data_IF_810323812921
#
_entry.id   IF_810323812921
#
_cell.length_a   1.000
_cell.length_b   1.000
_cell.length_c   1.000
_cell.angle_alpha   90.00
_cell.angle_beta   90.00
_cell.angle_gamma   90.00
#
_symmetry.space_group_name_H-M   'P 1'
#
loop_
_entity.id
_entity.type
_entity.pdbx_description
1 polymer ?
#
# COMPACT_ATOMS: atom_id res chain seq x y z
N UNK A 1 -1.70 12.16 17.71
CA UNK A 1 -1.50 10.84 17.27
C UNK A 1 -2.43 10.60 16.31
N UNK A 2 -2.59 9.44 15.96
CA UNK A 2 -3.56 9.36 14.37
C UNK A 2 -4.44 8.75 14.96
N UNK A 3 -5.95 9.76 14.72
CA UNK A 3 -7.21 9.65 15.04
C UNK A 3 -8.04 9.57 13.60
N UNK A 4 -7.32 9.72 12.21
CA UNK A 4 -8.23 9.53 11.22
C UNK A 4 -6.96 8.47 10.53
N UNK A 5 -7.57 7.62 9.54
CA UNK A 5 -6.53 6.56 8.45
C UNK A 5 -6.10 7.45 7.88
N UNK A 6 -4.43 6.58 7.87
CA UNK A 6 -3.42 7.41 6.82
C UNK A 6 -3.89 6.18 5.53
N UNK A 7 -3.89 6.78 4.05
CA UNK A 7 -4.77 5.62 3.43
C UNK A 7 -3.05 6.11 2.34
N UNK A 8 -2.37 4.95 1.84
CA UNK A 8 -1.24 5.08 1.30
C UNK A 8 -1.22 3.89 -0.22
N UNK A 9 -1.53 5.18 -1.42
CA UNK A 9 -1.30 4.68 -2.66
C UNK A 9 -0.15 4.30 -3.21
N UNK A 10 -0.04 2.90 -3.34
CA UNK A 10 1.20 2.53 -3.92
C UNK A 10 1.46 2.73 -5.33
N UNK A 11 2.26 2.65 -6.26
CA UNK A 11 2.47 2.68 -7.84
C UNK A 11 2.96 1.78 -7.66
N UNK A 12 2.59 0.58 -7.85
CA UNK A 12 2.80 -1.06 -8.61
C UNK A 12 3.15 -1.22 -9.76
N UNK A 13 4.18 -0.14 -10.29
CA UNK A 13 4.79 -0.81 -11.49
C UNK A 13 6.38 0.23 -11.36
N UNK A 14 7.23 -0.73 -12.51
CA UNK A 14 8.39 -0.36 -12.56
C UNK A 14 9.08 -0.19 -10.96
N UNK A 15 10.25 0.53 -10.68
CA UNK A 15 11.11 1.05 -10.25
C UNK A 15 12.24 -0.18 -9.42
N UNK A 16 12.24 -0.42 -8.31
CA UNK A 16 13.27 -1.79 -7.43
C UNK A 16 12.52 -3.38 -8.58
N UNK A 17 10.86 -3.46 -8.26
CA UNK A 17 10.15 -4.31 -8.64
C UNK A 17 10.10 -4.51 -9.96
N UNK A 18 11.00 -3.91 -11.27
CA UNK A 18 11.19 -4.41 -12.28
C UNK A 18 12.98 -3.83 -12.66
N UNK A 19 13.40 -4.25 -11.72
CA UNK A 19 15.45 -3.45 -12.12
C UNK A 19 16.28 -4.72 -12.40
N UNK A 20 17.31 -4.36 -13.18
CA UNK A 20 17.81 -5.70 -13.38
C UNK A 20 19.31 -5.26 -12.53
N UNK A 21 19.72 -5.98 -11.51
CA UNK A 21 20.84 -5.88 -10.79
C UNK A 21 21.77 -6.96 -11.13
N UNK A 22 23.24 -6.89 -11.18
CA UNK A 22 24.59 -7.87 -10.99
C UNK A 22 25.54 -7.23 -10.35
N UNK A 23 26.27 -8.46 -9.71
CA UNK A 23 27.90 -8.68 -9.63
C UNK A 23 28.79 -8.21 -10.79
N UNK A 24 29.64 -7.18 -10.14
CA UNK A 24 30.70 -7.02 -10.94
C UNK A 24 32.23 -7.83 -10.51
N UNK A 25 33.05 -8.30 -11.07
CA UNK A 25 34.02 -9.32 -10.26
C UNK A 25 35.57 -8.19 -9.45
N UNK A 26 35.73 -7.32 -10.32
CA UNK A 26 36.72 -6.03 -10.46
C UNK A 26 36.75 -5.21 -11.11
N UNK A 27 37.68 -4.56 -10.95
CA UNK A 27 37.92 -2.47 -11.09
C UNK A 27 37.04 -2.73 -13.03
N UNK A 28 36.75 -2.05 -13.31
CA UNK A 28 36.01 -1.46 -14.61
C UNK A 28 34.76 -0.30 -14.20
N UNK A 29 34.79 0.01 -16.09
CA UNK A 29 34.07 1.37 -15.98
C UNK A 29 32.61 0.94 -16.03
N UNK A 30 31.45 1.14 -15.05
CA UNK A 30 29.84 0.97 -15.64
C UNK A 30 29.56 2.64 -16.21
N UNK A 31 28.87 1.73 -17.33
CA UNK A 31 28.06 3.17 -18.24
C UNK A 31 25.69 2.59 -18.25
N UNK A 32 25.49 3.52 -18.46
CA UNK A 32 23.95 3.52 -18.27
C UNK A 32 23.64 3.80 -20.16
N UNK A 33 22.99 3.28 -20.93
CA UNK A 33 22.82 3.67 -22.21
C UNK A 33 21.56 3.42 -22.30
N UNK A 34 20.90 4.49 -23.04
CA UNK A 34 19.69 4.14 -24.31
C UNK A 34 19.88 4.42 -25.65
N UNK A 35 19.39 3.29 -26.48
CA UNK A 35 19.28 3.65 -27.69
C UNK A 35 17.76 3.12 -28.68
N UNK A 36 17.66 4.63 -29.39
CA UNK A 36 16.53 5.14 -29.73
C UNK A 36 16.18 4.11 -31.39
N UNK A 37 15.04 3.82 -31.62
CA UNK A 37 14.95 3.28 -32.84
C UNK A 37 15.03 4.52 -33.66
N UNK A 38 15.07 5.58 -33.56
CA UNK A 38 15.43 6.69 -34.33
C UNK A 38 17.26 6.57 -34.85
N UNK A 39 18.23 5.45 -33.95
CA UNK A 39 19.40 6.17 -33.82
C UNK A 39 19.67 6.52 -33.07
N UNK A 40 19.51 7.02 -32.19
CA UNK A 40 20.06 8.11 -31.41
C UNK A 40 20.47 7.56 -29.95
N UNK A 41 21.63 7.44 -29.92
CA UNK A 41 22.44 6.73 -28.26
C UNK A 41 22.38 7.85 -27.42
N UNK A 42 21.92 7.59 -26.07
CA UNK A 42 22.22 8.49 -25.28
C UNK A 42 23.40 7.30 -23.82
N UNK A 43 24.56 7.97 -24.17
CA UNK A 43 25.17 7.56 -22.85
C UNK A 43 25.62 7.83 -21.83
N UNK A 44 26.06 7.47 -20.62
CA UNK A 44 26.02 8.08 -19.08
C UNK A 44 27.07 7.12 -18.78
N UNK A 45 28.32 7.62 -18.13
CA UNK A 45 29.26 7.10 -17.14
C UNK A 45 28.58 7.25 -15.83
N UNK A 46 28.17 6.22 -15.12
CA UNK A 46 27.91 5.78 -13.87
C UNK A 46 28.79 5.90 -12.63
N UNK A 47 30.18 4.91 -12.80
CA UNK A 47 31.13 4.61 -11.89
C UNK A 47 32.31 4.00 -12.31
N UNK A 48 33.38 4.99 -12.34
CA UNK A 48 34.92 4.33 -12.24
C UNK A 48 35.00 3.14 -11.26
N UNK A 49 34.91 2.15 -11.28
CA UNK A 49 35.25 1.15 -10.34
C UNK A 49 36.32 0.99 -9.99
N UNK A 50 37.08 0.99 -8.91
CA UNK A 50 38.31 0.57 -8.18
C UNK A 50 38.64 -0.94 -7.79
N UNK A 51 37.34 -1.82 -7.95
CA UNK A 51 37.51 -2.85 -7.08
C UNK A 51 36.36 -3.60 -7.41
N UNK A 52 35.25 -4.35 -7.19
CA UNK A 52 34.44 -5.59 -7.41
C UNK A 52 32.88 -4.88 -7.01
N UNK A 53 32.00 -4.99 -7.01
CA UNK A 53 30.90 -4.83 -6.25
C UNK A 53 29.47 -5.05 -7.16
N UNK A 54 28.57 -4.02 -6.39
CA UNK A 54 27.24 -4.05 -7.67
C UNK A 54 26.49 -3.04 -8.23
N UNK A 55 25.57 -3.78 -9.12
CA UNK A 55 25.23 -2.74 -9.89
C UNK A 55 23.83 -2.49 -10.57
N UNK A 56 23.29 -1.49 -10.34
CA UNK A 56 21.69 -2.37 -10.85
C UNK A 56 21.31 -1.03 -11.65
N UNK A 57 19.98 -1.23 -12.49
CA UNK A 57 19.23 -0.24 -13.11
C UNK A 57 17.63 -0.55 -12.87
N UNK A 58 16.84 1.10 -13.34
CA UNK A 58 15.48 0.64 -13.25
C UNK A 58 15.15 1.60 -14.14
N UNK A 59 13.68 1.59 -14.27
CA UNK A 59 12.69 2.48 -15.22
C UNK A 59 11.61 2.35 -14.71
N UNK A 60 11.00 3.48 -14.84
CA UNK A 60 9.51 4.14 -15.10
C UNK A 60 8.83 4.33 -16.47
N UNK A 61 7.36 4.05 -16.74
CA UNK A 61 6.90 4.68 -18.07
C UNK A 61 6.09 6.01 -18.00
N UNK A 62 6.17 6.98 -18.44
CA UNK A 62 5.26 8.48 -18.30
C UNK A 62 3.99 8.22 -17.91
N UNK A 63 3.33 7.10 -18.74
CA UNK A 63 1.59 6.68 -18.92
C UNK A 63 1.14 6.21 -17.25
N UNK A 64 2.36 5.36 -17.14
CA UNK A 64 1.87 4.14 -15.63
C UNK A 64 2.26 5.78 -14.41
N UNK A 65 2.76 6.58 -14.65
CA UNK A 65 2.92 7.70 -13.39
C UNK A 65 1.53 8.27 -13.42
N UNK A 66 1.37 8.71 -14.75
CA UNK A 66 0.03 9.40 -15.14
C UNK A 66 -1.07 8.57 -14.60
N UNK A 67 -1.47 7.65 -14.84
CA UNK A 67 -2.46 6.91 -14.76
C UNK A 67 -2.31 6.58 -12.90
N UNK A 68 -1.00 6.55 -12.33
CA UNK A 68 -1.44 6.60 -10.36
C UNK A 68 -1.60 7.89 -10.26
N UNK A 69 -1.15 9.09 -10.65
CA UNK A 69 -1.15 10.19 -10.25
C UNK A 69 -3.32 10.24 -10.74
N UNK A 70 -3.79 9.62 -11.06
CA UNK A 70 -5.19 10.11 -11.26
C UNK A 70 -5.89 9.32 -10.33
N UNK A 71 -5.67 8.04 -10.27
CA UNK A 71 -5.76 6.94 -9.34
C UNK A 71 -5.48 7.71 -7.90
N UNK A 72 -4.71 8.29 -7.41
CA UNK A 72 -4.47 9.09 -6.42
C UNK A 72 -5.21 9.47 -6.21
N UNK A 73 -5.54 10.72 -7.50
CA UNK A 73 -6.26 11.95 -6.93
C UNK A 73 -7.80 11.77 -6.97
N UNK A 74 -8.25 10.99 -8.03
CA UNK A 74 -9.89 10.11 -7.74
C UNK A 74 -10.18 9.62 -6.07
N UNK A 75 -9.46 9.01 -5.92
CA UNK A 75 -9.26 8.50 -4.27
C UNK A 75 -9.34 9.46 -3.20
N UNK A 76 -8.17 10.83 -3.71
CA UNK A 76 -8.83 12.32 -2.76
C UNK A 76 -9.92 12.71 -2.58
N UNK A 77 -10.04 12.56 -4.14
CA UNK A 77 -11.82 13.07 -3.96
C UNK A 77 -12.92 12.07 -3.71
N UNK A 78 -12.71 11.00 -3.50
CA UNK A 78 -13.96 10.06 -3.37
C UNK A 78 -14.15 10.42 -1.75
N UNK A 79 -12.75 10.11 -1.07
CA UNK A 79 -12.29 10.06 0.37
C UNK A 79 -12.46 11.45 1.04
N UNK A 80 -12.55 12.23 0.30
CA UNK A 80 -12.63 13.80 0.53
C UNK A 80 -11.53 14.67 1.12
N UNK A 81 -10.31 13.72 1.02
CA UNK A 81 -8.95 13.68 1.66
C UNK A 81 -8.15 14.68 0.82
N UNK A 82 -6.73 15.14 1.48
CA UNK A 82 -5.88 15.77 0.49
C UNK A 82 -4.84 15.29 0.18
N UNK A 83 -4.40 14.79 -0.89
CA UNK A 83 -3.30 14.13 -1.57
C UNK A 83 -2.33 14.40 -1.30
N UNK A 84 -0.63 13.53 -0.79
CA UNK A 84 0.56 14.03 -1.33
C UNK A 84 1.27 12.87 -1.80
N UNK A 85 1.72 13.63 -2.51
CA UNK A 85 2.53 12.84 -3.32
C UNK A 85 4.63 12.98 -2.79
N UNK A 86 5.25 11.59 -2.53
CA UNK A 86 6.70 11.84 -1.87
C UNK A 86 7.39 11.36 -2.83
N UNK A 87 8.71 11.86 -2.66
CA UNK A 87 10.01 11.38 -3.88
C UNK A 87 11.47 12.52 -3.45
N UNK A 88 12.13 11.61 -3.76
CA UNK A 88 13.82 12.23 -3.68
C UNK A 88 14.33 13.09 -4.45
N UNK A 89 13.21 14.21 -5.11
CA UNK A 89 13.54 15.09 -6.43
C UNK A 89 14.53 15.77 -6.26
N UNK A 90 15.30 16.33 -5.20
CA UNK A 90 16.41 16.71 -4.96
C UNK A 90 17.45 16.04 -5.69
N UNK A 91 17.92 14.85 -5.07
CA UNK A 91 18.55 13.62 -5.73
C UNK A 91 18.33 13.60 -6.90
N UNK A 92 17.39 12.81 -7.09
CA UNK A 92 16.79 12.01 -7.83
C UNK A 92 16.33 13.02 -9.17
N UNK A 93 16.83 14.24 -9.48
CA UNK A 93 16.47 15.14 -10.20
C UNK A 93 15.84 14.73 -11.68
N UNK A 94 16.02 14.05 -12.50
CA UNK A 94 15.38 13.63 -13.71
C UNK A 94 14.19 12.55 -13.44
N UNK A 95 14.34 11.52 -12.74
CA UNK A 95 13.57 10.24 -12.18
C UNK A 95 12.68 10.61 -11.32
N UNK A 96 12.97 11.11 -10.17
CA UNK A 96 11.39 11.72 -9.33
C UNK A 96 11.41 13.31 -9.84
N UNK A 97 11.64 14.11 -10.36
CA UNK A 97 11.48 15.25 -11.17
C UNK A 97 10.32 14.70 -12.01
N UNK A 98 10.65 13.63 -12.67
CA UNK A 98 9.27 13.23 -13.78
C UNK A 98 8.14 13.00 -12.78
N UNK A 99 8.07 12.07 -11.70
CA UNK A 99 6.81 11.77 -10.66
C UNK A 99 6.52 12.83 -10.12
N UNK A 100 6.99 14.13 -10.41
CA UNK A 100 6.49 15.21 -9.11
C UNK A 100 5.40 16.56 -10.63
N UNK A 101 6.30 16.41 -11.71
CA UNK A 101 6.16 17.20 -12.70
C UNK A 101 5.00 16.37 -13.19
N UNK A 102 5.07 15.25 -13.90
CA UNK A 102 3.51 14.51 -14.01
C UNK A 102 1.79 14.93 -13.29
N UNK A 103 2.41 14.43 -11.68
CA UNK A 103 1.57 14.80 -10.83
C UNK A 103 0.61 15.97 -10.74
N UNK A 104 1.81 17.14 -11.01
CA UNK A 104 1.41 18.72 -11.05
C UNK A 104 0.60 18.44 -12.33
N UNK A 105 1.07 18.54 -13.76
CA UNK A 105 0.12 18.62 -14.97
C UNK A 105 -1.06 17.70 -14.87
N UNK A 106 -1.25 16.75 -14.21
CA UNK A 106 -2.32 16.10 -14.16
C UNK A 106 -3.74 17.04 -13.21
N UNK A 107 -3.17 17.07 -11.82
CA UNK A 107 -3.49 18.09 -10.89
C UNK A 107 -3.95 19.11 -11.62
N UNK A 108 -3.19 19.85 -12.14
CA UNK A 108 -3.69 21.07 -12.53
C UNK A 108 -4.90 21.33 -13.77
N UNK A 109 -4.33 20.67 -14.56
CA UNK A 109 -4.97 19.75 -15.98
C UNK A 109 -7.04 19.06 -15.79
N UNK A 110 -6.63 18.25 -14.76
CA UNK A 110 -7.40 17.75 -14.73
C UNK A 110 -8.55 17.76 -13.20
N UNK A 111 -7.89 17.96 -11.76
CA UNK A 111 -8.45 18.33 -10.50
C UNK A 111 -8.81 19.34 -9.72
N UNK A 112 -7.84 20.12 -10.01
CA UNK A 112 -7.56 21.42 -9.22
C UNK A 112 -9.08 21.97 -9.00
N UNK A 113 -9.88 22.65 -9.96
CA UNK A 113 -11.42 22.76 -9.42
C UNK A 113 -12.14 22.13 -8.81
N UNK A 114 -12.46 20.80 -8.66
CA UNK A 114 -12.96 19.81 -7.60
C UNK A 114 -12.45 19.85 -6.26
N UNK A 115 -10.70 20.11 -6.03
CA UNK A 115 -10.59 19.71 -5.13
C UNK A 115 -10.74 21.14 -4.07
N UNK A 116 -10.31 22.12 -4.76
CA UNK A 116 -10.75 23.48 -4.27
C UNK A 116 -12.11 24.26 -4.14
N UNK A 117 -13.42 23.24 -4.70
CA UNK A 117 -14.53 23.29 -4.31
C UNK A 117 -14.77 22.13 -3.27
N UNK A 118 -14.20 21.57 -3.27
CA UNK A 118 -14.16 20.29 -1.45
C UNK A 118 -13.00 20.89 -0.78
N UNK A 119 -12.64 21.97 -0.66
CA UNK A 119 -11.93 22.49 0.60
C UNK A 119 -10.29 21.77 0.89
N UNK A 120 -9.82 20.57 -0.48
CA UNK A 120 -8.75 20.24 -0.19
C UNK A 120 -7.55 20.50 -1.38
N UNK A 121 -6.33 19.52 -0.90
CA UNK A 121 -5.57 20.32 -1.92
C UNK A 121 -4.17 19.16 -2.27
N UNK A 122 -3.80 19.10 -3.62
CA UNK A 122 -2.64 17.98 -4.01
C UNK A 122 -1.38 18.91 -3.05
N UNK A 123 -0.45 18.56 -2.81
CA UNK A 123 0.90 18.44 -2.69
C UNK A 123 2.06 17.96 -3.04
N UNK A 124 3.54 17.94 -3.28
CA UNK A 124 4.37 16.96 -3.44
C UNK A 124 5.53 17.96 -2.19
N UNK A 125 6.00 16.24 -1.64
CA UNK A 125 6.80 16.19 -0.37
C UNK A 125 7.84 15.69 -0.60
N UNK A 126 9.41 16.00 -0.43
CA UNK A 126 10.21 15.24 -0.16
C UNK A 126 10.40 14.28 1.27
N UNK A 127 10.73 13.40 0.81
CA UNK A 127 10.05 11.78 1.52
C UNK A 127 10.69 11.73 3.22
N UNK A 128 11.57 12.29 3.33
CA UNK A 128 12.01 12.36 4.66
C UNK A 128 11.02 13.49 5.23
N UNK A 129 10.68 14.67 4.46
CA UNK A 129 9.80 15.17 5.32
C UNK A 129 8.69 14.95 5.27
N UNK A 130 8.18 14.59 4.29
CA UNK A 130 6.71 13.43 4.35
C UNK A 130 6.62 12.51 5.73
N UNK A 131 7.79 11.63 5.78
CA UNK A 131 7.60 10.75 6.66
C UNK A 131 7.44 11.14 8.31
N UNK A 132 8.45 12.06 8.59
CA UNK A 132 8.00 13.09 9.49
C UNK A 132 7.26 13.87 9.62
N UNK A 133 5.97 14.70 8.78
CA UNK A 133 5.04 14.77 8.76
C UNK A 133 3.96 13.77 8.97
N UNK A 134 3.93 12.65 8.80
CA UNK A 134 2.98 11.65 9.30
C UNK A 134 3.02 11.17 10.41
N UNK A 135 4.28 11.07 11.07
CA UNK A 135 4.75 10.90 12.62
C UNK A 135 3.67 12.25 13.56
N UNK A 136 3.45 13.23 12.58
CA UNK A 136 2.73 14.77 13.81
C UNK A 136 1.74 14.62 13.26
N UNK A 137 1.41 14.01 12.56
CA UNK A 137 -0.71 14.61 11.89
C UNK A 137 -1.38 13.55 12.37
N UNK A 138 -2.39 14.36 12.71
CA UNK A 138 -3.93 13.05 12.91
C UNK A 138 -4.17 12.27 11.46
N UNK A 139 -3.58 12.01 10.70
CA UNK A 139 -3.95 10.81 9.68
C UNK A 139 -5.16 11.48 8.96
N UNK A 140 -5.54 11.30 8.11
CA UNK A 140 -6.77 12.02 7.32
C UNK A 140 -6.09 12.57 5.71
N UNK A 141 -5.43 11.94 5.46
CA UNK A 141 -4.90 11.98 3.73
C UNK A 141 -4.62 10.83 3.01
N UNK A 142 -4.70 11.06 1.74
CA UNK A 142 -4.35 9.81 0.76
C UNK A 142 -2.34 10.29 0.63
N UNK A 143 -1.74 9.17 0.81
CA UNK A 143 -0.07 9.37 0.74
C UNK A 143 0.35 8.61 -0.83
N UNK A 144 0.14 8.84 -1.58
CA UNK A 144 0.66 9.12 -2.93
C UNK A 144 2.45 8.02 -3.19
N UNK A 145 2.42 7.11 -2.67
CA UNK A 145 4.02 6.77 -2.68
C UNK A 145 4.82 6.45 -4.04
N UNK A 146 5.90 6.08 -4.38
CA UNK A 146 6.33 5.50 -5.42
C UNK A 146 6.55 3.86 -5.11
N UNK A 147 6.74 3.09 -5.59
CA UNK A 147 6.43 1.48 -5.58
C UNK A 147 7.49 1.00 -4.48
N UNK A 148 8.57 1.22 -4.11
CA UNK A 148 9.11 0.69 -2.80
C UNK A 148 8.63 1.93 -1.57
N UNK A 149 8.64 3.14 -1.64
CA UNK A 149 7.78 3.67 -0.42
C UNK A 149 6.94 3.58 0.52
N UNK A 150 5.56 3.03 -0.94
CA UNK A 150 4.78 2.37 -0.59
C UNK A 150 4.55 1.22 0.07
N UNK A 151 5.36 0.23 -0.62
CA UNK A 151 5.86 -1.09 0.65
C UNK A 151 5.95 -0.95 1.82
N UNK A 152 7.01 -0.22 1.98
CA UNK A 152 7.82 -0.04 3.28
C UNK A 152 6.81 0.91 4.35
N UNK A 153 6.37 1.97 3.57
CA UNK A 153 5.15 2.64 4.28
C UNK A 153 4.30 2.16 4.81
N UNK A 154 3.47 1.56 4.05
CA UNK A 154 2.48 0.99 4.10
C UNK A 154 2.11 -0.39 5.90
N UNK A 155 3.70 -0.95 5.10
CA UNK A 155 3.90 -1.59 6.97
C UNK A 155 3.98 -0.99 7.95
N UNK A 156 4.88 0.45 7.90
CA UNK A 156 4.84 1.39 9.05
C UNK A 156 2.92 1.76 9.44
N UNK A 157 2.40 2.17 8.70
CA UNK A 157 1.55 2.82 8.78
C UNK A 157 0.50 1.65 9.35
N UNK A 158 0.29 0.60 8.63
CA UNK A 158 -0.51 -0.73 9.72
C UNK A 158 -0.02 -0.92 10.86
N UNK A 159 1.33 -0.59 11.43
CA UNK A 159 1.84 -1.29 12.48
C UNK A 159 1.77 0.08 13.42
N UNK A 160 1.67 0.87 13.03
CA UNK A 160 1.17 2.30 13.85
C UNK A 160 -0.27 2.37 13.83
N UNK A 161 -1.30 1.83 13.24
CA UNK A 161 -2.52 1.66 13.44
C UNK A 161 -2.75 0.29 14.26
N UNK A 162 -1.73 -0.31 14.81
CA UNK A 162 -1.89 -1.54 15.65
C UNK A 162 -1.50 -2.60 15.43
N UNK A 163 -2.02 -3.55 13.85
CA UNK A 163 -0.79 -4.89 13.39
C UNK A 163 -1.35 -4.19 11.62
N UNK A 164 -0.27 -5.22 11.37
CA UNK A 164 -0.78 -5.38 9.66
C UNK A 164 -1.65 -6.56 9.70
N UNK A 165 -2.45 -7.09 10.59
CA UNK A 165 -3.37 -8.19 10.31
C UNK A 165 -4.51 -6.96 10.56
N UNK A 166 -4.57 -5.80 10.27
CA UNK A 166 -5.79 -4.88 10.36
C UNK A 166 -5.97 -4.39 9.26
N UNK A 167 -4.69 -4.30 8.06
CA UNK A 167 -4.97 -3.20 7.15
C UNK A 167 -5.12 -4.14 6.19
N UNK A 168 -6.28 -3.12 5.07
CA UNK A 168 -6.86 -3.54 4.01
C UNK A 168 -5.70 -3.52 2.47
N UNK A 169 -5.71 -4.53 1.70
CA UNK A 169 -5.48 -3.74 0.45
C UNK A 169 -5.83 -3.95 -0.73
N UNK A 170 -5.92 -3.24 -1.80
CA UNK A 170 -6.40 -2.84 -2.89
C UNK A 170 -6.34 -2.53 -3.92
N UNK A 171 -5.47 -3.07 -4.71
CA UNK A 171 -4.85 -2.69 -6.00
C UNK A 171 -6.45 -2.17 -7.09
N UNK A 172 -6.52 -0.87 -7.63
CA UNK A 172 -7.66 -0.76 -8.84
C UNK A 172 -6.92 -0.21 -9.63
N UNK A 173 -7.41 -0.75 -11.01
CA UNK A 173 -6.91 0.03 -12.08
C UNK A 173 -7.51 1.19 -12.70
N UNK A 174 -7.13 1.83 -13.47
CA UNK A 174 -7.24 3.42 -13.82
C UNK A 174 -8.83 3.34 -14.56
N UNK A 175 -9.41 2.29 -14.82
CA UNK A 175 -10.75 2.21 -15.31
C UNK A 175 -11.45 2.34 -14.20
N UNK A 176 -11.45 2.00 -12.90
CA UNK A 176 -11.90 2.32 -12.09
C UNK A 176 -13.18 0.96 -11.89
N UNK A 177 -12.76 -0.13 -12.37
CA UNK A 177 -13.25 -1.32 -12.89
C UNK A 177 -13.14 -2.66 -12.19
N UNK A 178 -11.53 -2.95 -12.38
CA UNK A 178 -10.79 -4.03 -12.43
C UNK A 178 -10.34 -3.52 -11.09
N UNK A 179 -10.40 -4.24 -9.80
CA UNK A 179 -9.77 -4.26 -8.46
C UNK A 179 -9.38 -6.21 -8.49
N UNK A 180 -7.64 -5.39 -7.76
CA UNK A 180 -7.58 -6.94 -7.07
C UNK A 180 -7.10 -6.66 -5.45
N UNK A 181 -7.49 -7.65 -4.59
CA UNK A 181 -7.83 -7.20 -2.94
C UNK A 181 -7.08 -8.42 -2.44
N UNK A 182 -6.30 -8.22 -1.72
CA UNK A 182 -5.28 -8.82 -0.81
C UNK A 182 -5.21 -8.39 0.81
N UNK A 183 -4.64 -9.32 1.22
CA UNK A 183 -3.73 -8.84 2.61
C UNK A 183 -2.21 -7.87 2.28
N UNK A 184 -2.53 -6.99 2.81
CA UNK A 184 -1.19 -6.00 2.68
C UNK A 184 0.15 -6.98 3.15
N UNK A 185 -0.18 -8.20 4.00
CA UNK A 185 1.11 -8.53 4.96
C UNK A 185 1.64 -9.97 4.16
N UNK A 186 2.60 -10.44 4.45
CA UNK A 186 3.29 -11.53 4.21
C UNK A 186 2.86 -12.46 4.50
N UNK A 187 3.39 -13.57 4.22
CA UNK A 187 2.94 -15.22 3.85
C UNK A 187 3.04 -15.85 5.87
N UNK A 188 3.57 -14.57 6.77
CA UNK A 188 3.77 -15.05 8.05
C UNK A 188 4.44 -15.86 8.50
N UNK A 189 5.75 -15.80 7.56
CA UNK A 189 6.19 -17.38 7.38
C UNK A 189 7.12 -17.99 9.18
N UNK A 190 7.41 -17.17 10.17
CA UNK A 190 7.59 -17.81 11.55
C UNK A 190 6.30 -18.76 11.96
N UNK A 191 5.25 -17.65 12.02
CA UNK A 191 3.90 -18.83 12.49
C UNK A 191 4.05 -20.44 11.83
N UNK A 192 4.09 -19.88 10.29
CA UNK A 192 4.02 -21.49 9.74
C UNK A 192 4.69 -22.27 9.96
N UNK A 193 6.41 -21.68 10.51
CA UNK A 193 7.34 -22.49 11.11
C UNK A 193 6.79 -23.43 12.36
N UNK A 194 5.93 -22.11 13.24
CA UNK A 194 5.23 -23.15 14.15
C UNK A 194 4.12 -23.87 14.15
N UNK A 195 3.32 -23.61 13.50
CA UNK A 195 2.39 -24.59 12.68
C UNK A 195 3.01 -26.36 12.02
N UNK A 196 4.17 -26.11 11.52
CA UNK A 196 4.77 -27.37 11.20
C UNK A 196 5.37 -28.07 11.98
N UNK A 197 5.33 -27.31 13.39
CA UNK A 197 5.96 -28.42 14.48
C UNK A 197 5.00 -28.66 15.28
N UNK A 198 3.94 -28.56 14.62
CA UNK A 198 2.13 -28.67 15.78
C UNK A 198 2.19 -27.82 16.98
N UNK A 199 2.75 -26.79 16.68
CA UNK A 199 3.05 -25.64 17.81
C UNK A 199 1.13 -25.06 17.90
N UNK A 200 0.81 -24.77 18.59
CA UNK A 200 -0.12 -23.34 18.86
C UNK A 200 0.09 -21.82 18.20
N UNK A 201 -0.26 -21.25 17.02
CA UNK A 201 0.01 -20.38 16.77
C UNK A 201 -1.34 -19.13 16.71
N UNK A 202 -1.16 -17.99 17.18
CA UNK A 202 -2.16 -16.83 17.13
C UNK A 202 -1.99 -15.97 15.93
N UNK A 203 -2.41 -16.71 14.59
CA UNK A 203 -1.99 -15.57 13.76
C UNK A 203 -3.50 -14.70 13.12
N UNK A 204 -3.22 -13.19 12.90
CA UNK A 204 -4.18 -12.40 13.00
C UNK A 204 -5.10 -12.45 11.41
N UNK A 205 -6.08 -13.39 11.02
CA UNK A 205 -6.99 -13.62 9.66
C UNK A 205 -7.64 -12.10 9.19
N UNK A 206 -7.93 -11.06 9.96
CA UNK A 206 -8.44 -10.38 9.33
C UNK A 206 -8.81 -9.76 8.04
N UNK A 207 -7.46 -9.36 7.33
CA UNK A 207 -6.83 -8.65 6.41
C UNK A 207 -6.78 -9.87 5.64
N UNK A 208 -6.95 -10.64 5.88
CA UNK A 208 -7.40 -12.06 4.77
C UNK A 208 -8.79 -11.95 4.59
N UNK A 209 -9.47 -11.75 5.54
CA UNK A 209 -10.80 -12.18 5.45
C UNK A 209 -11.49 -10.46 4.62
N UNK A 210 -10.81 -9.61 4.90
CA UNK A 210 -11.26 -8.07 4.09
C UNK A 210 -10.65 -8.75 2.98
N UNK A 211 -9.91 -8.52 2.63
CA UNK A 211 -9.53 -8.89 0.84
C UNK A 211 -10.26 -9.94 0.56
N UNK A 212 -11.10 -11.03 1.11
CA UNK A 212 -12.46 -11.88 -0.03
C UNK A 212 -13.52 -10.97 0.45
N UNK A 213 -13.86 -10.03 1.27
CA UNK A 213 -15.10 -9.29 1.36
C UNK A 213 -15.06 -8.10 0.41
N UNK A 214 -13.91 -7.50 0.63
CA UNK A 214 -13.81 -6.68 -0.66
C UNK A 214 -13.76 -6.71 -1.94
N UNK A 215 -13.10 -8.03 -2.31
CA UNK A 215 -13.39 -8.46 -3.73
C UNK A 215 -14.89 -8.73 -3.95
N UNK A 216 -15.61 -9.43 -3.27
CA UNK A 216 -16.95 -9.77 -3.17
C UNK A 216 -18.01 -8.46 -3.09
N UNK A 217 -17.53 -6.78 -1.87
CA UNK A 217 -18.58 -5.87 -2.07
C UNK A 217 -18.16 -5.36 -3.12
N UNK A 218 -16.94 -5.70 -4.14
CA UNK A 218 -16.67 -4.98 -5.95
C UNK A 218 -17.54 -5.63 -6.84
N UNK A 219 -17.60 -7.28 -6.80
CA UNK A 219 -18.74 -7.90 -7.46
C UNK A 219 -20.10 -7.81 -7.33
N UNK A 220 -20.49 -7.60 -6.14
CA UNK A 220 -21.41 -6.73 -5.79
C UNK A 220 -22.12 -5.67 -6.74
N UNK A 221 -21.47 -4.60 -6.35
CA UNK A 221 -21.78 -3.58 -6.56
C UNK A 221 -21.54 -3.70 -8.35
N UNK A 222 -20.93 -4.00 -9.21
CA UNK A 222 -20.37 -4.46 -10.38
C UNK A 222 -22.06 -5.69 -11.03
N UNK A 223 -22.42 -6.41 -10.44
CA UNK A 223 -23.77 -7.33 -10.39
C UNK A 223 -24.96 -6.91 -9.85
N UNK A 224 -25.22 -5.69 -9.41
CA UNK A 224 -25.97 -5.22 -8.16
C UNK A 224 -26.86 -6.08 -7.89
N UNK A 225 -25.76 -6.46 -6.98
CA UNK A 225 -26.31 -7.77 -5.84
C UNK A 225 -26.42 -7.27 -4.55
N UNK A 226 -27.27 -7.12 -4.00
CA UNK A 226 -27.68 -6.53 -3.03
C UNK A 226 -27.44 -7.38 -1.40
N UNK A 227 -27.64 -8.91 -1.39
CA UNK A 227 -27.42 -9.95 -0.51
C UNK A 227 -25.99 -10.43 -0.89
N UNK A 228 -25.00 -10.13 -1.54
CA UNK A 228 -23.74 -10.37 -1.56
C UNK A 228 -23.19 -9.10 -0.76
N UNK A 229 -23.18 -8.42 -1.22
CA UNK A 229 -22.93 -6.87 -0.58
C UNK A 229 -23.36 -6.90 0.90
N UNK A 230 -24.70 -7.22 1.27
CA UNK A 230 -25.10 -7.78 2.77
C UNK A 230 -23.77 -8.44 3.46
N UNK A 231 -23.87 -9.82 2.51
CA UNK A 231 -23.26 -10.28 3.14
C UNK A 231 -21.51 -9.85 3.77
N UNK A 232 -20.99 -9.42 2.67
CA UNK A 232 -19.49 -8.91 2.80
C UNK A 232 -19.53 -7.69 3.91
N UNK A 233 -21.00 -6.55 4.08
CA UNK A 233 -20.55 -5.66 4.82
C UNK A 233 -20.92 -6.36 6.46
N UNK A 234 -21.52 -7.53 6.46
CA UNK A 234 -22.36 -7.49 7.68
C UNK A 234 -20.34 -8.73 8.11
N UNK A 235 -19.75 -9.61 7.56
CA UNK A 235 -18.47 -10.48 7.87
C UNK A 235 -17.79 -9.31 8.11
N UNK A 236 -17.58 -8.24 7.33
CA UNK A 236 -16.30 -7.17 8.18
C UNK A 236 -17.54 -6.39 9.21
N UNK A 237 -18.20 -6.30 9.65
CA UNK A 237 -18.66 -5.62 10.92
C UNK A 237 -18.63 -6.85 12.00
N UNK A 238 -18.83 -8.21 11.81
CA UNK A 238 -18.64 -9.37 12.44
C UNK A 238 -16.88 -9.59 13.08
N UNK A 239 -16.38 -9.10 12.36
CA UNK A 239 -14.77 -9.08 12.83
C UNK A 239 -14.08 -7.98 13.79
N UNK A 240 -14.75 -7.04 12.96
CA UNK A 240 -14.47 -5.81 14.48
C UNK A 240 -15.77 -5.80 15.58
N UNK A 241 -16.27 -6.34 15.60
CA UNK A 241 -17.31 -6.54 16.53
C UNK A 241 -16.62 -8.07 17.44
N UNK A 242 -16.44 -8.82 17.19
CA UNK A 242 -15.18 -9.84 17.92
C UNK A 242 -14.28 -9.30 18.34
N UNK A 243 -13.64 -8.13 17.93
CA UNK A 243 -11.87 -8.06 18.66
C UNK A 243 -12.32 -6.80 19.76
N UNK A 244 -13.81 -6.12 19.48
CA UNK A 244 -14.20 -5.21 20.27
C UNK A 244 -14.69 -5.46 21.34
N UNK A 245 -15.67 -6.96 21.47
CA UNK A 245 -15.85 -7.87 22.51
C UNK A 245 -14.85 -8.03 23.05
N UNK A 246 -13.63 -8.36 22.82
CA UNK A 246 -12.53 -8.73 23.68
C UNK A 246 -11.35 -10.19 23.06
N UNK A 247 -11.96 -10.26 22.14
CA UNK A 247 -11.66 -11.52 21.31
C UNK A 247 -10.94 -11.36 20.47
N UNK A 248 -9.75 -11.29 20.81
CA UNK A 248 -8.35 -11.08 19.50
C UNK A 248 -7.43 -11.90 19.43
N UNK A 249 -6.90 -12.18 18.37
CA UNK A 249 -5.51 -12.83 18.55
C UNK A 249 -4.24 -11.66 19.12
N UNK A 250 -3.03 -12.94 19.15
CA UNK A 250 -2.15 -12.44 20.35
C UNK A 250 -1.31 -11.09 20.06
N UNK A 251 -1.14 -10.82 18.68
CA UNK A 251 -1.07 -9.06 18.19
C UNK A 251 -1.53 -8.21 18.51
N UNK A 252 -2.75 -8.03 18.13
CA UNK A 252 -3.67 -7.30 18.99
C UNK A 252 -4.02 -7.41 20.89
N UNK A 253 -4.15 -8.32 21.44
CA UNK A 253 -3.87 -8.14 22.96
C UNK A 253 -2.71 -7.80 23.26
N UNK A 254 -1.45 -7.81 22.70
CA UNK A 254 -0.02 -7.63 23.23
C UNK A 254 -0.15 -5.73 22.99
N UNK A 255 -1.16 -5.21 22.22
CA UNK A 255 -0.89 -3.58 22.24
C UNK A 255 -1.92 -2.96 23.41
N UNK A 256 -3.31 -4.03 24.22
CA UNK A 256 -3.65 -2.93 25.28
C UNK A 256 -3.11 -3.34 26.30
N UNK A 257 -2.50 -4.66 26.70
CA UNK A 257 -1.61 -5.02 27.65
C UNK A 257 -1.38 -6.55 28.19
N UNK A 258 -0.07 -6.46 29.10
CA UNK A 258 0.18 -8.44 29.54
C UNK A 258 -0.77 -9.01 29.78
N UNK A 259 -1.68 -8.60 30.57
CA UNK A 259 -3.04 -9.38 30.94
C UNK A 259 -4.20 -9.35 29.95
N UNK A 260 -4.05 -8.92 28.63
CA UNK A 260 -5.06 -9.01 27.83
C UNK A 260 -5.08 -10.54 27.06
N UNK A 261 -6.38 -11.45 27.58
CA UNK A 261 -6.20 -12.64 26.74
C UNK A 261 -6.72 -12.36 25.42
N UNK A 262 -6.03 -13.55 24.60
CA UNK A 262 -6.39 -13.93 22.75
C UNK A 262 -6.25 -15.52 23.00
N UNK A 263 -6.89 -15.56 21.70
CA UNK A 263 -7.37 -17.22 20.92
C UNK A 263 -6.23 -17.11 19.84
N UNK A 264 -6.10 -18.60 19.88
CA UNK A 264 -5.24 -18.62 18.77
C UNK A 264 -5.63 -18.77 17.66
N UNK A 265 -5.13 -19.07 16.89
CA UNK A 265 -5.55 -18.56 14.71
C UNK A 265 -6.79 -19.29 14.78
N UNK A 266 -7.01 -20.71 15.15
CA UNK A 266 -8.44 -21.51 14.58
C UNK A 266 -9.13 -21.55 15.79
N UNK A 267 -9.35 -20.37 17.31
CA UNK A 267 -10.11 -20.31 18.11
C UNK A 267 -10.58 -19.14 18.02
N UNK A 268 -9.79 -18.35 17.20
CA UNK A 268 -9.85 -16.81 16.40
C UNK A 268 -10.87 -16.99 15.39
N UNK A 269 -10.78 -17.83 14.19
CA UNK A 269 -11.55 -18.51 13.15
C UNK A 269 -13.21 -18.72 13.52
N UNK A 270 -13.24 -19.99 14.43
CA UNK A 270 -14.01 -20.41 14.99
C UNK A 270 -15.17 -19.17 16.05
N UNK A 271 -14.46 -18.41 16.45
CA UNK A 271 -15.05 -16.77 16.24
C UNK A 271 -16.39 -16.40 16.13
N UNK A 272 -15.54 -16.34 14.62
CA UNK A 272 -15.53 -15.01 13.49
C UNK A 272 -16.81 -15.99 13.15
N UNK A 273 -16.86 -17.65 12.73
CA UNK A 273 -17.97 -18.28 12.33
C UNK A 273 -19.07 -18.52 13.19
N UNK A 274 -18.76 -18.65 14.41
CA UNK A 274 -20.09 -18.57 15.28
C UNK A 274 -20.61 -17.09 15.58
N UNK A 275 -20.44 -16.32 15.48
CA UNK A 275 -20.47 -14.80 15.47
C UNK A 275 -21.43 -14.14 14.14
N UNK A 276 -20.72 -14.67 13.16
CA UNK A 276 -21.36 -14.77 11.37
C UNK A 276 -22.75 -15.35 10.98
N UNK A 277 -22.57 -16.22 11.78
CA UNK A 277 -23.92 -17.06 11.77
C UNK A 277 -24.96 -17.11 12.56
N UNK A 278 -24.90 -16.17 13.77
CA UNK A 278 -25.78 -15.12 14.64
C UNK A 278 -26.09 -13.90 13.97
N UNK A 279 -25.09 -13.47 12.83
CA UNK A 279 -25.67 -11.88 12.57
C UNK A 279 -26.60 -12.36 11.28
N UNK A 280 -26.38 -13.61 10.48
CA UNK A 280 -26.74 -13.79 9.30
C UNK A 280 -28.55 -14.90 9.47
N UNK A 281 -28.39 -15.04 10.82
CA UNK A 281 -29.92 -15.35 11.47
C UNK A 281 -31.01 -14.81 11.08
#
# INVERSE_FOLDING_TARGET
GWTKPIIVGRHAFGDQYRATDFRFPGKGKLTIKFVGEDGKVIEHEVFDAPAAGVAMAMYNLDESIREFARASLNYGLLRNYPVYLSTKNTILKAYDGRFKDIFQEVYEAEFEAEFKAKKIWYEHRLIDDMVASSLKWSGGYVWACKNYDGDVQSDTVAQGFGSLGLMTSVLMTPDGKTVEAEAAHGTVTRHYRQHQKGEETSTNSIASIFAWTRGLAHRAKLDDNAELKRFAETLERVCIQTVEAGFMTKDLSLLIGPDQPWLSTTGFLDKIDDNLQKAMA
#
